data_IF_809941507844
#
_entry.id   IF_809941507844
#
_cell.length_a   1.000
_cell.length_b   1.000
_cell.length_c   1.000
_cell.angle_alpha   90.00
_cell.angle_beta   90.00
_cell.angle_gamma   90.00
#
_symmetry.space_group_name_H-M   'P 1'
#
loop_
_entity.id
_entity.type
_entity.pdbx_description
1 polymer ?
#
# COMPACT_ATOMS: atom_id res chain seq x y z
N UNK A 1 -6.20 -74.95 -42.51
CA UNK A 1 -6.60 -75.20 -43.92
C UNK A 1 -7.85 -74.60 -44.21
N UNK A 2 -8.27 -73.31 -44.52
CA UNK A 2 -9.65 -73.02 -44.98
C UNK A 2 -10.96 -73.13 -44.15
N UNK A 3 -11.40 -71.65 -44.12
CA UNK A 3 -13.29 -71.58 -44.43
C UNK A 3 -14.51 -72.80 -43.67
N UNK A 4 -15.73 -72.16 -43.10
CA UNK A 4 -15.83 -70.60 -43.04
C UNK A 4 -17.47 -70.69 -42.52
N UNK A 5 -17.80 -69.85 -41.45
CA UNK A 5 -19.24 -68.64 -40.88
C UNK A 5 -19.86 -69.45 -41.23
N UNK A 6 -21.26 -69.32 -39.93
CA UNK A 6 -22.20 -69.13 -40.12
C UNK A 6 -22.60 -68.25 -38.90
N UNK A 7 -23.61 -66.88 -39.33
CA UNK A 7 -24.05 -65.81 -38.45
C UNK A 7 -24.95 -66.05 -37.40
N UNK A 8 -24.96 -64.55 -36.55
CA UNK A 8 -25.36 -64.76 -35.12
C UNK A 8 -26.38 -63.65 -35.64
N UNK A 9 -27.65 -64.13 -35.39
CA UNK A 9 -28.50 -63.16 -35.45
C UNK A 9 -28.85 -62.10 -35.29
N UNK A 10 -29.28 -60.91 -35.85
CA UNK A 10 -29.59 -59.19 -35.40
C UNK A 10 -29.89 -58.85 -34.65
N UNK A 11 -29.74 -58.59 -33.35
CA UNK A 11 -30.65 -58.10 -32.10
C UNK A 11 -30.45 -56.57 -32.85
N UNK A 12 -31.72 -55.87 -32.48
CA UNK A 12 -31.69 -54.59 -33.17
C UNK A 12 -31.48 -54.37 -31.23
N UNK A 13 -31.07 -52.91 -31.36
CA UNK A 13 -30.63 -52.51 -30.23
C UNK A 13 -30.99 -51.21 -31.24
N UNK A 14 -32.65 -50.55 -30.85
CA UNK A 14 -32.44 -49.37 -31.02
C UNK A 14 -31.42 -48.26 -30.55
N UNK A 15 -30.61 -47.38 -30.93
CA UNK A 15 -30.12 -46.37 -30.41
C UNK A 15 -31.07 -45.34 -30.40
N UNK A 16 -31.37 -44.50 -29.19
CA UNK A 16 -32.25 -43.43 -29.32
C UNK A 16 -30.80 -42.25 -28.86
N UNK A 17 -30.80 -41.24 -29.91
CA UNK A 17 -30.28 -40.25 -30.01
C UNK A 17 -30.51 -39.28 -29.25
N UNK A 18 -31.54 -39.17 -28.37
CA UNK A 18 -31.48 -37.85 -27.93
C UNK A 18 -31.40 -37.68 -26.75
N UNK A 19 -30.46 -38.10 -26.25
CA UNK A 19 -29.57 -38.62 -24.57
C UNK A 19 -28.15 -37.32 -24.72
N UNK A 20 -27.59 -37.73 -26.44
CA UNK A 20 -26.08 -37.57 -25.76
C UNK A 20 -25.57 -35.85 -26.82
N UNK A 21 -26.48 -35.41 -27.06
CA UNK A 21 -27.10 -34.02 -27.97
C UNK A 21 -26.90 -33.09 -25.93
N UNK A 22 -27.51 -33.40 -25.41
CA UNK A 22 -27.39 -32.07 -24.23
C UNK A 22 -26.75 -32.02 -22.96
N UNK A 23 -25.70 -32.93 -23.51
CA UNK A 23 -24.68 -33.15 -22.20
C UNK A 23 -23.26 -32.36 -22.53
N UNK A 24 -23.63 -31.88 -24.32
CA UNK A 24 -22.31 -30.81 -24.61
C UNK A 24 -22.52 -29.18 -24.62
N UNK A 25 -23.69 -29.13 -25.26
CA UNK A 25 -23.93 -28.08 -24.81
C UNK A 25 -23.82 -27.11 -23.99
N UNK A 26 -23.73 -27.39 -22.65
CA UNK A 26 -23.56 -26.94 -21.05
C UNK A 26 -22.19 -27.09 -20.87
N UNK A 27 -21.32 -27.07 -21.41
CA UNK A 27 -19.67 -27.29 -20.78
C UNK A 27 -19.23 -25.87 -21.58
N UNK A 28 -19.51 -24.99 -22.84
CA UNK A 28 -19.09 -24.13 -23.88
C UNK A 28 -19.19 -22.64 -22.76
N UNK A 29 -19.49 -22.51 -21.76
CA UNK A 29 -20.24 -21.42 -21.24
C UNK A 29 -19.60 -21.28 -19.91
N UNK A 30 -18.07 -21.68 -19.36
CA UNK A 30 -17.41 -21.23 -17.86
C UNK A 30 -17.19 -19.27 -17.96
N UNK A 31 -17.74 -18.49 -17.82
CA UNK A 31 -17.37 -17.08 -18.13
C UNK A 31 -16.08 -17.62 -17.21
N UNK A 32 -14.94 -17.31 -17.98
CA UNK A 32 -13.45 -16.54 -17.67
C UNK A 32 -14.20 -15.51 -16.83
N UNK A 33 -14.09 -15.71 -15.65
CA UNK A 33 -14.17 -14.34 -14.98
C UNK A 33 -12.52 -13.91 -14.70
N UNK A 34 -12.72 -12.91 -15.72
CA UNK A 34 -11.48 -12.00 -15.69
C UNK A 34 -12.10 -11.31 -14.39
N UNK A 35 -11.32 -10.99 -13.35
CA UNK A 35 -11.30 -10.89 -11.96
C UNK A 35 -11.11 -9.07 -13.01
N UNK A 36 -11.64 -8.24 -13.38
CA UNK A 36 -11.60 -6.89 -13.11
C UNK A 36 -11.11 -6.45 -12.10
N UNK A 37 -9.85 -5.98 -11.45
CA UNK A 37 -9.34 -5.63 -10.45
C UNK A 37 -9.77 -4.23 -10.99
N UNK A 38 -10.43 -2.59 -10.47
CA UNK A 38 -9.69 -1.37 -10.74
C UNK A 38 -8.65 -1.38 -10.15
N UNK A 39 -6.95 -1.02 -10.83
CA UNK A 39 -5.71 -1.13 -10.26
C UNK A 39 -5.19 0.27 -10.29
N UNK A 40 -4.84 0.66 -9.49
CA UNK A 40 -4.39 2.38 -9.83
C UNK A 40 -3.24 2.53 -10.86
N UNK A 41 -3.50 3.05 -11.95
CA UNK A 41 -3.04 3.35 -13.38
C UNK A 41 -1.82 4.43 -13.54
N UNK A 42 -0.51 3.97 -13.50
CA UNK A 42 1.09 4.68 -13.10
C UNK A 42 1.20 5.91 -11.60
N UNK A 43 0.10 4.67 -10.76
CA UNK A 43 0.23 5.43 -9.11
C UNK A 43 0.52 4.21 -8.45
N UNK A 44 0.50 5.31 -7.63
CA UNK A 44 0.78 4.47 -5.88
C UNK A 44 -0.40 5.15 -4.44
N UNK A 45 -0.70 3.99 -3.93
CA UNK A 45 -1.09 4.55 -2.64
C UNK A 45 -0.93 3.65 -1.69
N UNK A 46 -0.45 3.92 -0.98
CA UNK A 46 0.05 3.37 0.95
C UNK A 46 -0.84 4.15 1.84
N UNK A 47 -1.11 3.45 3.05
CA UNK A 47 -1.50 3.71 4.16
C UNK A 47 -0.68 3.07 5.13
N UNK A 48 -0.41 3.43 6.51
CA UNK A 48 0.01 3.15 7.44
C UNK A 48 -0.06 4.38 8.90
N UNK A 49 -0.09 3.35 10.18
CA UNK A 49 -0.39 4.22 11.20
C UNK A 49 0.61 4.05 12.64
N UNK A 50 1.58 2.79 11.84
CA UNK A 50 2.64 2.88 12.81
C UNK A 50 4.01 3.49 12.44
N UNK A 51 4.81 3.26 13.09
CA UNK A 51 6.34 3.32 12.76
C UNK A 51 6.96 1.83 12.54
N UNK A 52 8.70 1.88 12.13
CA UNK A 52 9.25 1.03 11.78
C UNK A 52 9.34 0.38 12.95
N UNK A 53 9.07 0.37 14.25
CA UNK A 53 9.47 -0.14 15.34
C UNK A 53 8.21 -0.72 15.87
N UNK A 54 7.18 -0.65 15.22
CA UNK A 54 5.65 -1.04 15.49
C UNK A 54 5.03 0.23 16.87
N UNK A 55 5.74 1.77 16.94
CA UNK A 55 5.22 2.17 17.57
C UNK A 55 4.32 3.15 16.87
N UNK A 56 3.67 4.17 17.90
CA UNK A 56 2.88 5.47 17.21
C UNK A 56 3.22 6.21 17.56
N UNK A 57 3.92 6.21 18.60
CA UNK A 57 4.36 7.54 19.10
C UNK A 57 5.35 8.30 18.46
N UNK A 58 5.10 9.66 17.96
CA UNK A 58 6.17 10.22 16.82
C UNK A 58 7.45 10.20 17.70
N UNK A 59 8.65 10.13 17.69
CA UNK A 59 10.24 10.88 18.21
C UNK A 59 10.50 12.23 18.33
N UNK A 60 10.88 12.49 19.72
CA UNK A 60 11.39 13.74 20.00
C UNK A 60 11.99 14.35 19.83
N UNK A 61 12.89 15.58 18.99
CA UNK A 61 13.56 16.32 18.49
C UNK A 61 14.80 15.88 18.63
N UNK A 62 15.45 14.67 19.94
CA UNK A 62 16.51 14.51 20.47
C UNK A 62 16.81 13.48 20.12
N UNK A 63 15.83 12.93 19.40
CA UNK A 63 15.67 11.24 19.20
C UNK A 63 15.68 11.02 17.74
N UNK A 64 16.62 9.57 17.50
CA UNK A 64 16.30 9.64 15.80
C UNK A 64 14.63 9.56 14.93
N UNK A 65 14.53 10.22 13.92
CA UNK A 65 13.31 9.99 13.14
C UNK A 65 13.24 8.14 12.94
N UNK A 66 11.50 8.20 13.11
CA UNK A 66 11.21 6.86 12.69
C UNK A 66 10.33 6.83 11.30
N UNK A 67 10.66 5.77 10.41
CA UNK A 67 9.97 5.57 9.17
C UNK A 67 8.70 5.17 8.92
N UNK A 68 7.64 5.55 8.53
CA UNK A 68 5.96 5.04 8.66
C UNK A 68 6.27 3.92 8.28
N UNK A 69 5.59 2.94 8.79
CA UNK A 69 5.23 1.34 8.40
C UNK A 69 3.84 1.48 7.41
N UNK A 70 4.14 0.95 5.91
CA UNK A 70 2.66 0.81 5.04
C UNK A 70 1.95 0.04 5.65
N UNK A 71 0.80 -0.54 5.92
CA UNK A 71 0.32 -2.19 5.96
C UNK A 71 -1.11 -2.25 4.61
N UNK A 72 -0.98 -0.92 4.20
CA UNK A 72 -1.97 -1.33 3.14
C UNK A 72 -1.07 -0.28 1.85
N UNK A 73 -1.65 -1.21 0.49
CA UNK A 73 -0.41 -0.41 -0.60
C UNK A 73 -1.82 -1.06 -1.62
N UNK A 74 -2.51 0.04 -2.61
CA UNK A 74 -2.57 -0.17 -4.27
C UNK A 74 -2.28 0.20 -5.05
N UNK A 75 -1.56 0.15 -5.87
CA UNK A 75 -0.26 0.40 -6.90
C UNK A 75 -0.35 -0.14 -7.94
N UNK A 76 0.18 0.55 -9.08
CA UNK A 76 0.45 -0.01 -10.76
C UNK A 76 1.29 -0.68 -10.53
N UNK A 77 1.86 -2.10 -10.12
CA UNK A 77 2.57 -3.44 -10.10
C UNK A 77 3.80 -3.12 -11.48
N UNK A 78 3.32 -2.56 -12.17
CA UNK A 78 4.39 -2.09 -13.94
C UNK A 78 5.12 -1.21 -13.13
N UNK A 79 4.77 -0.20 -12.61
CA UNK A 79 5.70 1.12 -12.12
C UNK A 79 6.09 1.05 -10.50
N UNK A 80 5.53 0.57 -10.32
CA UNK A 80 5.94 0.56 -8.00
C UNK A 80 6.03 -0.66 -7.77
N UNK A 81 6.87 -1.01 -6.74
CA UNK A 81 7.08 -2.38 -5.43
C UNK A 81 6.46 -2.38 -4.43
N UNK A 82 5.90 -3.20 -3.44
CA UNK A 82 5.84 -3.00 -2.34
C UNK A 82 6.05 -4.71 -1.41
N UNK A 83 7.18 -4.43 -0.50
CA UNK A 83 7.33 -5.80 0.33
C UNK A 83 7.13 -5.93 1.49
N UNK A 84 6.47 -6.58 2.03
CA UNK A 84 5.51 -6.29 2.91
C UNK A 84 6.72 -7.06 4.00
N UNK A 85 8.02 -7.33 3.94
CA UNK A 85 9.02 -7.43 4.42
C UNK A 85 9.79 -6.31 4.96
N UNK A 86 9.88 -4.98 4.04
CA UNK A 86 10.07 -3.66 4.37
C UNK A 86 9.37 -2.95 3.98
N UNK A 87 8.41 -2.66 4.99
CA UNK A 87 6.56 -2.25 4.91
C UNK A 87 7.32 -0.35 4.88
N UNK A 88 8.34 0.28 4.92
CA UNK A 88 8.38 1.39 5.20
C UNK A 88 8.87 2.01 3.74
N UNK A 89 8.91 1.46 2.45
CA UNK A 89 9.64 1.26 1.26
C UNK A 89 8.45 1.30 0.41
N UNK A 90 8.11 2.31 -0.80
CA UNK A 90 7.74 2.30 -2.19
C UNK A 90 9.05 2.33 -2.86
N UNK A 91 9.01 1.24 -3.61
CA UNK A 91 10.54 0.94 -4.58
C UNK A 91 9.91 1.19 -6.23
N UNK A 92 10.51 1.79 -6.55
CA UNK A 92 9.96 2.72 -7.88
C UNK A 92 11.32 1.49 -8.98
N UNK A 93 9.94 1.04 -10.17
CA UNK A 93 10.69 -0.21 -11.12
C UNK A 93 10.84 0.38 -12.44
N UNK A 94 10.08 2.04 -12.58
CA UNK A 94 10.30 3.06 -14.06
C UNK A 94 11.27 3.73 -13.87
N UNK A 95 12.40 4.14 -14.17
CA UNK A 95 12.92 5.59 -14.11
C UNK A 95 12.14 6.60 -14.79
N UNK A 96 12.35 7.85 -13.49
CA UNK A 96 11.06 9.20 -14.46
C UNK A 96 11.42 9.78 -12.76
N UNK A 97 9.96 10.98 -13.19
CA UNK A 97 9.80 11.95 -12.49
C UNK A 97 8.44 11.64 -11.54
N UNK A 98 8.24 11.85 -10.30
CA UNK A 98 7.30 10.97 -9.57
C UNK A 98 5.93 12.38 -8.53
N UNK A 99 4.91 12.72 -8.68
CA UNK A 99 4.61 13.39 -7.79
C UNK A 99 4.15 12.62 -6.92
N UNK A 100 4.62 13.27 -5.61
CA UNK A 100 4.44 12.41 -4.31
C UNK A 100 3.39 13.40 -3.48
N UNK A 101 2.63 13.02 -2.63
CA UNK A 101 1.11 13.88 -2.03
C UNK A 101 1.29 12.85 -1.20
N UNK A 102 1.19 13.08 0.20
CA UNK A 102 1.37 12.64 1.58
C UNK A 102 0.68 13.81 2.73
N UNK A 103 -0.14 13.21 3.68
CA UNK A 103 -0.65 13.61 4.59
C UNK A 103 -0.76 13.18 5.40
N UNK A 104 0.28 13.37 6.70
CA UNK A 104 0.18 12.91 8.39
C UNK A 104 -0.29 13.63 9.13
N UNK A 105 -1.27 12.69 9.53
CA UNK A 105 -2.09 13.15 10.92
C UNK A 105 -1.44 12.88 12.15
N UNK A 106 -1.75 13.92 12.82
CA UNK A 106 -1.00 14.10 13.93
C UNK A 106 -2.04 14.03 15.38
N UNK A 107 -1.80 13.12 16.46
CA UNK A 107 -3.32 13.72 17.42
C UNK A 107 -2.01 13.82 18.78
N UNK A 108 -3.04 14.05 19.75
CA UNK A 108 -2.34 14.38 21.12
C UNK A 108 -2.13 13.20 21.70
N UNK A 109 -1.12 12.47 22.39
CA UNK A 109 -0.66 11.27 22.97
C UNK A 109 -1.06 10.84 24.44
N UNK A 110 -0.07 12.33 25.27
CA UNK A 110 0.24 12.69 26.43
C UNK A 110 0.23 14.56 26.54
N UNK A 111 -0.74 14.55 27.55
CA UNK A 111 -0.45 16.36 27.66
C UNK A 111 -0.08 16.28 29.40
N UNK A 112 0.73 17.15 29.38
CA UNK A 112 1.55 17.30 30.82
C UNK A 112 2.19 18.80 31.32
N UNK A 113 1.76 19.44 30.01
CA UNK A 113 2.34 21.29 30.54
C UNK A 113 1.43 21.89 29.33
N UNK A 114 1.27 22.65 29.55
CA UNK A 114 0.56 23.91 28.58
C UNK A 114 2.16 24.27 27.87
N UNK A 115 2.13 23.48 26.74
CA UNK A 115 3.04 23.55 25.83
C UNK A 115 2.50 23.43 24.43
N UNK A 116 3.25 23.48 23.43
CA UNK A 116 2.78 22.88 21.87
C UNK A 116 3.44 22.01 21.15
N UNK A 117 3.13 21.26 20.93
CA UNK A 117 3.79 20.27 19.46
C UNK A 117 3.63 19.72 18.39
N UNK A 118 4.73 20.10 17.74
CA UNK A 118 4.83 20.39 15.95
C UNK A 118 5.56 19.17 15.67
N UNK A 119 5.51 18.80 14.45
CA UNK A 119 5.82 17.31 14.29
C UNK A 119 6.31 17.95 12.53
N UNK A 120 7.42 17.49 12.47
CA UNK A 120 8.28 17.47 11.00
C UNK A 120 8.43 16.21 10.29
N UNK A 121 7.33 16.14 9.26
CA UNK A 121 7.83 14.72 8.10
C UNK A 121 8.73 15.11 7.10
N UNK A 122 9.37 14.19 6.90
CA UNK A 122 10.45 14.19 5.78
C UNK A 122 10.71 13.20 4.74
N UNK A 123 10.72 13.12 3.35
CA UNK A 123 10.78 12.43 2.45
C UNK A 123 12.29 11.78 2.98
N UNK A 124 12.63 10.98 2.53
CA UNK A 124 13.88 10.31 2.41
C UNK A 124 14.19 9.35 0.91
N UNK A 125 15.00 9.49 0.47
CA UNK A 125 15.09 8.15 -0.83
C UNK A 125 16.57 7.41 -0.40
N UNK A 126 16.45 6.13 -0.45
CA UNK A 126 17.39 4.95 -0.25
C UNK A 126 17.70 4.96 1.52
N UNK A 127 16.49 5.29 2.17
CA UNK A 127 17.04 4.89 3.97
C UNK A 127 17.60 6.25 4.01
N UNK A 128 18.25 6.91 3.93
CA UNK A 128 19.19 7.87 3.98
C UNK A 128 19.19 9.42 3.33
N UNK A 129 19.54 9.19 1.75
CA UNK A 129 19.27 10.38 1.05
C UNK A 129 18.37 11.29 1.11
N UNK A 130 18.19 12.57 2.17
CA UNK A 130 17.11 13.93 2.41
C UNK A 130 16.60 13.94 0.83
N UNK A 131 15.57 14.30 0.76
CA UNK A 131 15.05 15.31 -0.29
C UNK A 131 14.56 17.07 0.31
N UNK A 132 15.41 17.67 -0.18
CA UNK A 132 15.51 19.09 0.82
C UNK A 132 14.28 19.59 0.75
N UNK A 133 13.18 19.43 -0.42
CA UNK A 133 12.18 20.03 -0.49
C UNK A 133 10.78 19.31 -0.05
N UNK A 134 11.16 17.48 0.23
CA UNK A 134 9.98 16.96 0.94
C UNK A 134 10.07 17.21 2.18
N UNK A 135 9.69 18.15 2.74
CA UNK A 135 9.05 18.79 4.11
C UNK A 135 7.75 18.73 4.26
N UNK A 136 7.31 18.42 5.49
CA UNK A 136 5.94 18.66 5.96
C UNK A 136 6.26 19.16 7.62
N UNK A 137 5.40 20.79 7.45
CA UNK A 137 5.78 21.32 8.92
C UNK A 137 4.62 21.80 9.09
N UNK A 138 3.46 21.75 8.50
CA UNK A 138 1.96 22.33 8.51
C UNK A 138 1.35 22.04 9.65
N UNK A 139 2.02 21.08 11.19
CA UNK A 139 1.69 20.74 12.20
C UNK A 139 1.49 21.64 13.53
N UNK A 140 0.71 21.68 14.05
CA UNK A 140 0.79 22.87 15.11
C UNK A 140 -0.69 22.13 16.22
N UNK A 141 -0.61 21.61 17.30
CA UNK A 141 -1.11 21.28 18.45
C UNK A 141 -0.84 22.13 19.63
N UNK A 142 -2.01 22.79 20.27
CA UNK A 142 -1.87 23.77 20.90
C UNK A 142 -2.93 23.32 22.48
N UNK A 143 -1.83 22.50 23.54
CA UNK A 143 -2.48 21.95 24.70
C UNK A 143 -3.65 22.43 25.30
N UNK A 144 -2.97 23.81 25.58
CA UNK A 144 -3.85 25.01 26.34
C UNK A 144 -5.45 25.25 25.71
N UNK A 145 -5.71 24.96 24.08
CA UNK A 145 -7.02 24.93 23.67
C UNK A 145 -7.75 23.76 23.58
N UNK A 146 -7.34 22.77 23.64
CA UNK A 146 -8.13 21.38 23.83
C UNK A 146 -8.29 21.18 22.02
N UNK A 147 -6.90 21.85 21.47
CA UNK A 147 -6.36 21.32 20.38
C UNK A 147 -5.66 19.68 20.58
N UNK A 148 -6.51 18.72 19.57
CA UNK A 148 -5.96 17.25 19.54
C UNK A 148 -5.44 16.88 18.69
N UNK A 149 -5.47 17.38 17.24
CA UNK A 149 -5.40 16.91 16.05
C UNK A 149 -4.38 18.12 15.08
N UNK A 150 -4.04 17.49 14.12
CA UNK A 150 -3.53 18.39 13.28
C UNK A 150 -3.11 17.12 12.16
N UNK A 151 -2.23 18.08 11.25
CA UNK A 151 -1.75 17.26 9.88
C UNK A 151 -0.50 17.95 9.69
N UNK A 152 0.20 17.22 8.97
CA UNK A 152 1.46 17.76 8.46
C UNK A 152 1.48 17.14 6.67
N UNK A 153 1.65 18.29 5.95
CA UNK A 153 1.32 17.73 4.02
C UNK A 153 2.32 18.16 3.42
N UNK A 154 2.67 17.68 2.48
CA UNK A 154 3.94 16.76 1.44
C UNK A 154 3.35 17.07 0.40
N UNK A 155 3.95 18.07 -0.72
CA UNK A 155 3.18 17.74 -2.15
C UNK A 155 3.95 18.39 -2.96
N UNK A 156 5.07 17.23 -3.80
CA UNK A 156 6.56 17.41 -4.55
C UNK A 156 6.54 16.85 -5.99
N UNK A 157 7.34 17.25 -6.63
CA UNK A 157 8.18 16.81 -7.93
C UNK A 157 9.23 16.12 -7.18
N UNK A 158 9.47 14.52 -7.28
CA UNK A 158 10.45 14.04 -6.89
C UNK A 158 11.02 13.63 -8.44
N UNK A 159 12.04 14.22 -9.24
CA UNK A 159 12.97 14.49 -10.04
C UNK A 159 14.01 12.89 -10.32
N UNK A 160 13.91 13.03 -11.48
CA UNK A 160 15.02 12.00 -11.60
C UNK A 160 15.37 10.29 -10.88
N UNK A 161 14.14 9.76 -10.23
CA UNK A 161 14.13 8.29 -9.60
C UNK A 161 14.64 7.41 -10.65
N UNK A 162 15.32 6.72 -10.40
CA UNK A 162 16.02 5.48 -11.19
C UNK A 162 15.16 4.23 -10.59
N UNK A 163 15.07 3.63 -11.24
CA UNK A 163 14.55 1.77 -10.98
C UNK A 163 15.70 1.56 -9.94
N UNK A 164 14.81 1.17 -9.20
CA UNK A 164 15.32 -0.08 -7.91
C UNK A 164 15.80 1.69 -6.70
N UNK A 165 15.21 2.75 -7.02
CA UNK A 165 14.95 3.53 -5.80
C UNK A 165 13.59 3.02 -4.91
N UNK A 166 13.69 3.35 -3.61
CA UNK A 166 12.95 3.32 -2.57
C UNK A 166 13.00 4.82 -1.93
N UNK A 167 11.44 5.34 -1.63
CA UNK A 167 10.80 6.19 -1.24
C UNK A 167 10.34 6.11 0.29
N UNK A 168 10.71 6.86 1.37
CA UNK A 168 10.63 6.14 2.65
C UNK A 168 9.59 7.69 3.14
N UNK A 169 9.01 7.73 4.33
CA UNK A 169 8.09 8.96 5.13
C UNK A 169 8.85 8.45 6.07
N UNK A 170 9.47 9.87 6.98
CA UNK A 170 10.37 10.03 8.30
C UNK A 170 9.59 10.54 9.04
N UNK A 171 9.24 10.74 10.21
CA UNK A 171 8.37 11.94 10.98
C UNK A 171 9.12 11.66 12.61
N UNK A 172 9.58 13.12 12.73
CA UNK A 172 10.02 13.51 14.48
C UNK A 172 9.74 14.71 14.89
N UNK A 173 9.10 15.12 16.39
CA UNK A 173 9.13 16.32 16.83
C UNK A 173 10.15 17.24 16.43
N UNK A 174 9.52 18.34 16.68
CA UNK A 174 10.08 19.69 16.69
C UNK A 174 10.36 20.06 17.96
N UNK A 175 9.67 19.52 19.40
CA UNK A 175 9.32 19.88 20.77
C UNK A 175 10.27 18.32 21.65
N UNK A 176 10.53 18.24 22.77
CA UNK A 176 10.78 17.64 23.46
C UNK A 176 9.76 16.70 24.29
N UNK A 177 9.80 15.80 24.58
CA UNK A 177 9.10 14.61 24.75
C UNK A 177 8.61 14.42 26.16
N UNK A 178 9.28 15.19 27.12
CA UNK A 178 9.30 15.57 28.08
C UNK A 178 8.17 16.33 28.94
N UNK A 179 7.66 17.00 28.01
CA UNK A 179 6.30 17.77 28.60
C UNK A 179 5.14 17.25 28.06
N UNK A 180 5.26 17.20 26.46
CA UNK A 180 3.85 16.36 25.74
C UNK A 180 4.57 16.05 24.63
N UNK A 181 3.85 14.75 24.57
CA UNK A 181 3.83 14.32 23.28
C UNK A 181 2.92 13.65 22.40
N UNK A 182 2.94 13.10 21.08
CA UNK A 182 1.89 13.10 19.85
C UNK A 182 1.98 11.68 19.51
N UNK A 183 0.99 11.38 18.95
CA UNK A 183 1.26 9.94 17.77
C UNK A 183 0.59 10.26 16.80
N UNK A 184 1.05 9.09 15.56
CA UNK A 184 0.20 9.28 14.06
C UNK A 184 -1.31 9.31 14.63
N UNK A 185 -2.29 9.52 13.61
CA UNK A 185 -3.65 10.06 13.89
C UNK A 185 -3.78 8.87 12.93
N UNK A 186 -4.97 8.11 13.50
CA UNK A 186 -5.71 7.00 12.77
C UNK A 186 -7.14 7.73 12.17
N UNK A 187 -7.01 8.30 10.18
CA UNK A 187 -8.08 8.67 10.00
C UNK A 187 -9.18 7.68 9.96
#
# INVERSE_FOLDING_TARGET
>A
MRKARKSPQLKNIIRHPSLFLTLLGCLGLVPLHQNLHATVEGGALVKGSTFSDNTTTIPEENSDSKAIKWSNADLDPSIFEFDASNPTRLKIKVAGDYFLAFTGPIMEATRTADKRSQVYFSVKKNGSTPIETGIGRSTYIRHSSDHTESSGHIHILLSSLSADDYIEIFSKAIDNSTDNSVKIGTA
#
